data_IF_001860315095
#
_entry.id   IF_001860315095
#
_cell.length_a   1.000
_cell.length_b   1.000
_cell.length_c   1.000
_cell.angle_alpha   90.00
_cell.angle_beta   90.00
_cell.angle_gamma   90.00
#
_symmetry.space_group_name_H-M   'P 1'
#
loop_
_entity.id
_entity.type
_entity.pdbx_description
1 polymer ?
#
# COMPACT_ATOMS: atom_id res chain seq x y z
N UNK A 1 -22.67 -50.70 24.64
CA UNK A 1 -22.28 -49.15 25.23
C UNK A 1 -21.06 -48.82 24.54
N UNK A 2 -20.96 -47.54 24.02
CA UNK A 2 -20.02 -47.19 22.96
C UNK A 2 -19.59 -46.21 23.27
N UNK A 3 -19.25 -44.93 23.91
CA UNK A 3 -18.96 -43.40 23.35
C UNK A 3 -17.74 -43.29 22.83
N UNK A 4 -17.96 -42.23 21.88
CA UNK A 4 -15.86 -41.81 21.32
C UNK A 4 -16.98 -40.62 20.91
N UNK A 5 -16.60 -39.63 21.57
CA UNK A 5 -15.72 -38.18 21.74
C UNK A 5 -15.27 -37.53 19.67
N UNK A 6 -16.09 -36.69 19.98
CA UNK A 6 -16.30 -35.61 19.14
C UNK A 6 -14.91 -34.53 19.70
N UNK A 7 -14.04 -34.14 18.65
CA UNK A 7 -12.64 -33.37 18.56
C UNK A 7 -13.56 -32.29 17.92
N UNK A 8 -14.37 -30.88 18.82
CA UNK A 8 -13.69 -29.74 18.02
C UNK A 8 -12.44 -29.09 17.70
N UNK A 9 -12.43 -29.33 16.01
CA UNK A 9 -10.78 -28.59 16.16
C UNK A 9 -11.55 -27.31 15.96
N UNK A 10 -10.84 -26.40 17.14
CA UNK A 10 -10.74 -24.80 17.21
C UNK A 10 -9.55 -24.65 16.34
N UNK A 11 -10.27 -23.87 14.81
CA UNK A 11 -9.23 -23.06 14.02
C UNK A 11 -9.15 -21.98 14.81
N UNK A 12 -8.25 -21.24 15.19
CA UNK A 12 -7.81 -19.98 15.79
C UNK A 12 -6.76 -19.48 14.47
N UNK A 13 -8.17 -19.29 14.00
CA UNK A 13 -7.71 -17.08 13.12
C UNK A 13 -6.88 -16.24 13.68
N UNK A 14 -5.62 -16.85 13.71
CA UNK A 14 -4.51 -16.19 13.84
C UNK A 14 -4.66 -14.59 13.08
N UNK A 15 -3.94 -13.81 13.40
CA UNK A 15 -3.94 -12.33 13.21
C UNK A 15 -3.55 -12.65 11.57
N UNK A 16 -3.84 -12.02 10.47
CA UNK A 16 -3.33 -12.29 9.75
C UNK A 16 -2.17 -11.13 9.27
N UNK A 17 -1.14 -11.79 9.42
CA UNK A 17 0.63 -10.64 9.79
C UNK A 17 0.41 -10.25 8.52
N UNK A 18 0.87 -9.18 7.93
CA UNK A 18 1.30 -8.17 7.00
C UNK A 18 2.17 -8.88 6.19
N UNK A 19 2.34 -9.82 5.11
CA UNK A 19 3.43 -10.01 4.92
C UNK A 19 4.44 -9.12 4.84
N UNK A 20 5.83 -9.41 5.63
CA UNK A 20 6.98 -8.51 4.88
C UNK A 20 7.36 -9.20 3.61
N UNK A 21 7.73 -8.04 3.40
CA UNK A 21 8.82 -8.36 2.27
C UNK A 21 9.97 -9.67 2.28
N UNK A 22 10.16 -10.36 1.51
CA UNK A 22 10.87 -11.84 1.77
C UNK A 22 11.74 -11.60 2.03
N UNK A 23 12.68 -10.20 2.01
CA UNK A 23 14.07 -10.14 2.00
C UNK A 23 14.23 -9.37 3.63
N UNK A 24 13.26 -9.39 4.59
CA UNK A 24 13.28 -9.10 5.55
C UNK A 24 13.66 -10.10 6.40
N UNK A 25 13.66 -10.99 6.39
CA UNK A 25 14.08 -12.76 7.22
C UNK A 25 15.80 -12.65 7.20
N UNK A 26 16.67 -11.74 6.52
CA UNK A 26 17.96 -11.71 6.09
C UNK A 26 18.96 -11.12 7.11
N UNK A 27 19.71 -11.96 7.54
CA UNK A 27 20.39 -11.93 9.06
C UNK A 27 21.06 -10.09 9.04
N UNK A 28 21.77 -9.73 7.73
CA UNK A 28 22.28 -8.39 7.98
C UNK A 28 21.79 -7.31 6.96
N UNK A 29 20.47 -6.45 7.58
CA UNK A 29 19.98 -5.35 7.62
C UNK A 29 20.32 -4.28 7.73
N UNK A 30 20.53 -3.65 6.86
CA UNK A 30 21.05 -1.90 7.02
C UNK A 30 19.59 -1.49 8.10
N UNK A 31 19.88 0.09 8.23
CA UNK A 31 19.23 0.65 9.27
C UNK A 31 18.12 0.87 8.90
N UNK A 32 18.28 1.11 6.96
CA UNK A 32 16.78 1.58 6.40
C UNK A 32 15.51 0.43 6.39
N UNK A 33 17.05 -0.82 5.83
CA UNK A 33 16.02 -2.21 5.51
C UNK A 33 15.05 -2.53 7.02
N UNK A 34 15.71 -2.41 7.90
CA UNK A 34 14.94 -3.03 9.51
C UNK A 34 13.79 -1.39 9.49
N UNK A 35 14.14 -0.84 8.97
CA UNK A 35 12.98 0.31 9.26
C UNK A 35 11.70 0.20 8.36
N UNK A 36 12.28 -0.39 7.94
CA UNK A 36 11.20 -0.61 6.00
C UNK A 36 9.99 -1.82 6.75
N UNK A 37 11.22 -3.35 7.31
CA UNK A 37 10.90 -4.75 7.38
C UNK A 37 9.71 -4.03 9.16
N UNK A 38 9.87 -3.26 9.61
CA UNK A 38 9.31 -2.84 11.00
C UNK A 38 7.68 -2.15 10.89
N UNK A 39 7.79 -1.57 9.62
CA UNK A 39 6.69 -0.46 9.16
C UNK A 39 6.42 -0.78 8.39
N UNK A 40 4.81 -1.22 8.73
CA UNK A 40 3.90 -1.93 7.73
C UNK A 40 3.35 -0.97 6.42
N UNK A 41 3.38 0.47 6.05
CA UNK A 41 3.27 1.42 5.32
C UNK A 41 4.53 1.73 4.22
N UNK A 42 5.69 1.05 4.72
CA UNK A 42 6.54 1.16 4.26
C UNK A 42 7.35 -0.03 3.63
N UNK A 43 6.69 -1.60 4.14
CA UNK A 43 6.31 -2.73 3.27
C UNK A 43 5.64 -2.76 2.39
N UNK A 44 4.57 -1.87 2.32
CA UNK A 44 3.59 -1.93 1.46
C UNK A 44 4.11 -1.34 -0.20
N UNK A 45 4.84 -0.46 0.10
CA UNK A 45 5.57 0.65 -0.82
C UNK A 45 6.67 -0.64 -1.66
N UNK A 46 7.34 -1.44 -0.62
CA UNK A 46 8.16 -2.16 -1.35
C UNK A 46 7.94 -2.96 -2.35
N UNK A 47 6.36 -3.67 -1.69
CA UNK A 47 5.83 -4.82 -2.21
C UNK A 47 5.40 -4.06 -4.20
N UNK A 48 4.55 -2.94 -3.65
CA UNK A 48 4.57 -2.02 -5.02
C UNK A 48 5.58 -1.53 -5.74
N UNK A 49 6.90 -1.37 -5.25
CA UNK A 49 8.24 -1.28 -6.51
C UNK A 49 8.46 -2.45 -7.05
N UNK A 50 8.10 -3.95 -6.19
CA UNK A 50 8.48 -5.24 -6.46
C UNK A 50 7.32 -5.71 -7.56
N UNK A 51 6.27 -5.36 -7.92
CA UNK A 51 5.08 -5.67 -8.86
C UNK A 51 5.90 -4.71 -9.90
N UNK A 52 5.81 -3.21 -9.69
CA UNK A 52 6.12 -2.71 -10.78
C UNK A 52 7.78 -3.15 -11.72
N UNK A 53 8.82 -3.35 -10.69
CA UNK A 53 9.84 -4.08 -11.48
C UNK A 53 9.56 -5.38 -12.63
N UNK A 54 8.68 -6.38 -11.92
CA UNK A 54 7.64 -7.17 -12.64
C UNK A 54 7.13 -6.96 -13.81
N UNK A 55 6.32 -5.97 -13.93
CA UNK A 55 5.84 -5.30 -15.29
C UNK A 55 6.87 -5.03 -16.05
N UNK A 56 7.92 -4.01 -15.85
CA UNK A 56 8.90 -3.72 -16.69
C UNK A 56 10.19 -4.30 -16.91
N UNK A 57 10.26 -5.40 -16.35
CA UNK A 57 11.53 -6.11 -17.11
C UNK A 57 10.87 -6.89 -17.86
N UNK A 58 12.41 -6.76 -18.74
CA UNK A 58 12.40 -7.22 -20.18
C UNK A 58 11.66 -6.36 -21.11
N UNK A 59 11.13 -5.34 -20.56
CA UNK A 59 10.46 -4.11 -21.66
C UNK A 59 11.44 -3.60 -22.17
N UNK A 60 11.42 -3.18 -23.53
CA UNK A 60 12.05 -2.78 -24.59
C UNK A 60 12.51 -1.20 -24.01
N UNK A 61 13.32 -0.18 -24.26
CA UNK A 61 13.24 1.17 -24.16
C UNK A 61 13.39 1.31 -22.21
N UNK A 62 12.53 0.71 -21.57
CA UNK A 62 12.95 0.81 -20.01
C UNK A 62 13.67 0.18 -18.91
N UNK A 63 14.65 0.79 -19.00
CA UNK A 63 16.19 0.78 -18.04
C UNK A 63 15.80 1.22 -16.73
N UNK A 64 15.35 0.14 -15.83
CA UNK A 64 15.17 1.10 -14.70
C UNK A 64 16.21 0.57 -13.80
N UNK A 65 17.32 1.05 -13.30
CA UNK A 65 18.29 0.78 -12.35
C UNK A 65 17.73 0.57 -11.30
N UNK A 66 18.54 -0.83 -10.72
CA UNK A 66 17.84 -0.72 -9.10
C UNK A 66 19.13 -0.19 -8.16
N UNK A 67 20.23 -0.50 -8.32
CA UNK A 67 21.44 -0.38 -6.94
C UNK A 67 21.58 1.34 -7.26
N UNK A 68 21.46 1.98 -7.99
CA UNK A 68 21.19 4.07 -7.54
C UNK A 68 20.17 4.00 -6.65
N UNK A 69 19.23 3.89 -6.86
CA UNK A 69 17.58 3.69 -5.70
C UNK A 69 17.82 3.22 -4.49
N UNK A 70 18.54 2.01 -4.83
CA UNK A 70 18.61 1.22 -3.22
C UNK A 70 19.83 1.98 -2.49
N UNK A 71 20.73 2.54 -2.88
CA UNK A 71 21.80 3.82 -2.26
C UNK A 71 21.16 5.00 -1.87
N UNK A 72 20.50 5.39 -2.58
CA UNK A 72 19.66 6.52 -2.41
C UNK A 72 18.69 6.22 -1.03
N UNK A 73 18.00 5.30 -1.20
CA UNK A 73 16.69 5.14 -0.51
C UNK A 73 17.59 4.47 1.25
N UNK A 74 18.79 3.73 0.97
CA UNK A 74 19.29 3.40 2.17
C UNK A 74 19.96 4.60 3.04
N UNK A 75 20.48 5.65 2.14
CA UNK A 75 20.88 6.73 2.69
C UNK A 75 20.11 7.59 4.42
N UNK A 76 18.75 7.66 4.07
CA UNK A 76 17.55 7.83 4.58
C UNK A 76 17.64 6.92 6.22
N UNK A 77 18.53 6.21 6.32
CA UNK A 77 18.64 5.49 7.61
C UNK A 77 17.27 5.27 8.38
N UNK A 78 17.11 5.58 9.45
CA UNK A 78 15.97 5.40 10.03
C UNK A 78 14.45 6.36 9.84
N UNK A 79 14.54 7.15 8.71
CA UNK A 79 13.95 8.74 8.53
C UNK A 79 12.71 7.64 7.67
N UNK A 80 11.73 7.31 8.79
CA UNK A 80 10.60 6.91 7.75
C UNK A 80 9.82 7.97 6.50
N UNK A 81 9.85 9.21 6.76
CA UNK A 81 9.03 10.31 6.24
C UNK A 81 10.58 10.52 4.70
N UNK A 82 11.68 10.42 5.10
CA UNK A 82 12.77 10.38 3.74
C UNK A 82 12.25 8.79 3.10
N UNK A 83 12.46 7.76 3.37
CA UNK A 83 12.32 6.20 2.99
C UNK A 83 10.69 6.61 2.37
N UNK A 84 9.93 6.86 2.99
CA UNK A 84 8.43 6.93 2.06
C UNK A 84 8.56 7.65 0.75
N UNK A 85 9.23 9.00 0.65
CA UNK A 85 9.46 10.16 -0.46
C UNK A 85 10.47 9.16 -1.61
N UNK A 86 11.33 8.81 -0.80
CA UNK A 86 11.81 7.78 -1.63
C UNK A 86 11.21 6.77 -2.49
N UNK A 87 10.44 5.84 -1.63
CA UNK A 87 9.52 5.00 -2.32
C UNK A 87 8.76 5.74 -3.32
N UNK A 88 7.85 6.59 -3.09
CA UNK A 88 6.82 7.21 -3.88
C UNK A 88 7.60 7.74 -5.15
N UNK A 89 8.67 8.43 -4.79
CA UNK A 89 9.03 9.23 -6.35
C UNK A 89 9.47 8.05 -7.27
N UNK A 90 10.13 6.41 -6.64
CA UNK A 90 9.97 5.57 -7.64
C UNK A 90 8.97 5.04 -7.78
N UNK A 91 7.81 4.37 -7.54
CA UNK A 91 6.74 4.33 -7.84
C UNK A 91 5.78 4.87 -8.81
N UNK A 92 6.49 6.57 -8.49
CA UNK A 92 5.63 7.61 -9.54
C UNK A 92 6.22 7.23 -10.83
N UNK A 93 7.82 7.63 -10.92
CA UNK A 93 8.74 7.46 -12.07
C UNK A 93 8.32 5.32 -12.96
N UNK A 94 8.31 4.79 -12.74
CA UNK A 94 8.14 3.74 -12.67
C UNK A 94 6.59 3.31 -13.40
N UNK A 95 5.76 3.68 -12.85
CA UNK A 95 4.22 3.79 -13.07
C UNK A 95 4.38 4.89 -14.64
N UNK A 96 5.08 5.88 -14.69
CA UNK A 96 5.20 6.17 -16.05
C UNK A 96 6.07 5.55 -17.38
N UNK A 97 6.76 5.20 -16.94
CA UNK A 97 7.62 3.98 -17.48
C UNK A 97 6.51 2.75 -18.31
N UNK A 98 5.84 2.42 -17.00
CA UNK A 98 4.83 1.36 -17.43
C UNK A 98 4.06 2.10 -18.25
N UNK A 99 3.09 3.04 -18.42
CA UNK A 99 2.35 3.57 -19.15
C UNK A 99 0.98 3.50 -18.21
N UNK A 100 1.37 3.63 -17.08
CA UNK A 100 0.37 4.13 -16.51
C UNK A 100 0.08 5.34 -15.34
N UNK A 101 0.43 6.45 -16.87
CA UNK A 101 0.86 7.39 -15.64
C UNK A 101 -0.24 8.77 -16.18
N UNK A 102 -1.22 8.52 -16.49
CA UNK A 102 -2.10 9.26 -16.27
C UNK A 102 -2.27 9.75 -15.01
N UNK A 103 -1.64 10.85 -14.43
CA UNK A 103 -1.86 11.75 -13.10
C UNK A 103 -2.66 11.09 -12.57
N UNK A 104 -2.68 11.12 -11.07
CA UNK A 104 -3.40 10.54 -10.02
C UNK A 104 -4.66 10.76 -10.72
N UNK A 105 -5.73 9.81 -11.20
CA UNK A 105 -6.98 10.09 -12.09
C UNK A 105 -7.92 10.39 -10.25
N UNK A 106 -7.86 12.08 -10.23
CA UNK A 106 -8.67 12.57 -9.74
C UNK A 106 -9.79 11.63 -9.41
N UNK A 107 -10.68 11.31 -8.57
CA UNK A 107 -11.60 10.84 -9.39
C UNK A 107 -13.03 11.66 -9.35
N UNK A 108 -13.63 11.03 -10.36
CA UNK A 108 -14.68 11.96 -10.65
C UNK A 108 -15.30 12.99 -9.60
N UNK A 109 -15.39 12.15 -8.33
CA UNK A 109 -15.91 12.98 -7.15
C UNK A 109 -15.71 14.50 -6.84
N UNK A 110 -13.57 14.44 -7.49
CA UNK A 110 -12.73 15.95 -6.86
C UNK A 110 -13.34 16.70 -7.24
N UNK A 111 -14.36 16.79 -8.28
CA UNK A 111 -14.70 18.02 -8.80
C UNK A 111 -15.99 17.96 -8.79
N UNK A 112 -16.60 17.65 -7.76
CA UNK A 112 -17.98 17.91 -6.67
C UNK A 112 -18.05 19.17 -6.20
N UNK A 113 -18.78 19.85 -5.68
CA UNK A 113 -19.41 20.74 -4.87
C UNK A 113 -19.90 19.90 -3.70
N UNK A 114 -18.97 20.17 -2.31
CA UNK A 114 -19.54 19.58 -1.10
C UNK A 114 -18.63 18.79 -0.27
N UNK A 115 -17.16 18.82 -0.74
CA UNK A 115 -16.35 18.02 -0.48
C UNK A 115 -15.82 18.39 1.30
N UNK A 116 -15.70 17.18 2.22
CA UNK A 116 -14.95 17.13 3.15
C UNK A 116 -13.80 17.93 3.18
N UNK A 117 -13.42 18.42 4.70
CA UNK A 117 -11.89 18.78 4.87
C UNK A 117 -11.20 17.99 4.24
N UNK A 118 -11.43 16.85 5.03
CA UNK A 118 -10.51 15.66 4.26
C UNK A 118 -10.02 15.04 3.07
N UNK A 119 -11.43 15.14 2.16
CA UNK A 119 -12.09 15.17 0.80
C UNK A 119 -11.10 16.02 -0.13
N UNK A 120 -10.87 17.53 0.29
CA UNK A 120 -9.84 18.40 0.03
C UNK A 120 -8.55 18.30 -0.09
N UNK A 121 -8.22 17.60 1.23
CA UNK A 121 -6.84 17.45 1.57
C UNK A 121 -6.50 16.32 0.51
N UNK A 122 -7.74 15.36 0.34
CA UNK A 122 -7.24 14.19 -0.53
C UNK A 122 -7.31 14.64 -2.31
N UNK A 123 -7.88 15.46 -2.54
CA UNK A 123 -7.50 15.85 -3.90
C UNK A 123 -6.51 16.93 -4.23
N UNK A 124 -6.45 17.97 -3.03
CA UNK A 124 -5.10 18.82 -3.40
C UNK A 124 -3.66 18.05 -2.80
N UNK A 125 -3.59 16.62 -2.07
CA UNK A 125 -2.56 16.05 -2.09
C UNK A 125 -2.38 14.67 -3.35
N UNK A 126 -1.20 15.08 -4.39
CA UNK A 126 -1.12 14.30 -5.51
C UNK A 126 -1.02 12.97 -5.05
N UNK A 127 -0.20 12.67 -3.63
CA UNK A 127 -0.04 11.39 -3.14
C UNK A 127 -0.85 10.80 -2.57
N UNK A 128 -2.02 11.36 -1.79
CA UNK A 128 -3.16 10.92 -1.54
C UNK A 128 -4.98 10.56 -2.73
N UNK A 129 -4.40 11.35 -3.41
CA UNK A 129 -5.26 10.96 -4.46
C UNK A 129 -4.91 9.75 -5.30
N UNK A 130 -3.90 9.62 -5.34
CA UNK A 130 -3.01 8.37 -6.18
C UNK A 130 -3.13 7.18 -5.12
N UNK A 131 -3.57 7.48 -3.65
CA UNK A 131 -4.18 6.04 -2.84
C UNK A 131 -6.07 6.14 -2.77
N UNK A 132 -6.51 6.99 -3.43
CA UNK A 132 -7.64 7.19 -3.26
C UNK A 132 -8.01 6.51 -4.76
N UNK A 133 -7.27 6.47 -6.07
CA UNK A 133 -7.63 5.56 -7.03
C UNK A 133 -7.10 4.61 -7.14
N UNK A 134 -5.73 4.11 -6.23
CA UNK A 134 -5.43 2.72 -5.96
C UNK A 134 -6.56 1.74 -5.52
N UNK A 135 -6.98 2.83 -4.21
CA UNK A 135 -8.17 1.87 -3.45
C UNK A 135 -9.47 1.67 -4.03
N UNK A 136 -10.00 2.72 -5.11
CA UNK A 136 -11.41 2.29 -6.32
C UNK A 136 -10.56 1.21 -7.09
N UNK A 137 -9.65 1.34 -7.73
CA UNK A 137 -9.48 -0.19 -8.72
C UNK A 137 -8.72 -1.19 -7.30
N UNK A 138 -8.02 -1.18 -6.69
CA UNK A 138 -8.51 -2.53 -6.07
C UNK A 138 -9.69 -3.46 -5.60
N UNK A 139 -10.65 -2.08 -4.84
CA UNK A 139 -12.10 -2.63 -4.81
C UNK A 139 -12.75 -2.82 -5.92
N UNK A 140 -12.91 -2.23 -6.88
CA UNK A 140 -13.11 -2.89 -8.07
C UNK A 140 -12.62 -4.81 -8.61
N UNK A 141 -11.24 -4.74 -8.85
CA UNK A 141 -11.20 -6.00 -8.87
C UNK A 141 -11.55 -6.84 -7.76
N UNK A 142 -12.03 -6.68 -6.48
CA UNK A 142 -12.25 -7.36 -5.99
C UNK A 142 -13.85 -7.60 -5.52
N UNK A 143 -14.34 -8.72 -6.01
CA UNK A 143 -15.83 -9.60 -5.99
C UNK A 143 -16.04 -9.15 -4.56
N UNK A 144 -17.55 -8.47 -3.75
CA UNK A 144 -18.01 -8.02 -2.54
C UNK A 144 -17.02 -7.76 -1.72
N UNK A 145 -16.11 -6.56 -2.80
CA UNK A 145 -14.93 -6.22 -1.54
C UNK A 145 -16.26 -5.32 -0.57
N UNK A 146 -15.71 -5.66 0.91
CA UNK A 146 -16.35 -5.13 2.07
C UNK A 146 -16.45 -3.55 1.30
N UNK A 147 -18.01 -3.12 1.76
CA UNK A 147 -18.22 -1.91 1.50
C UNK A 147 -17.38 -0.55 2.26
N UNK A 148 -16.94 0.70 1.93
CA UNK A 148 -16.89 1.68 2.37
C UNK A 148 -16.84 2.13 3.77
N UNK A 149 -18.23 1.51 4.17
CA UNK A 149 -18.81 2.18 5.72
C UNK A 149 -18.21 2.05 6.64
N UNK A 150 -17.75 2.77 7.66
CA UNK A 150 -16.97 2.54 8.70
C UNK A 150 -15.50 2.89 8.78
N UNK A 151 -14.85 2.53 7.62
CA UNK A 151 -13.83 3.12 6.92
C UNK A 151 -13.59 4.71 6.43
N UNK A 152 -14.54 4.94 5.77
CA UNK A 152 -14.60 6.74 5.18
C UNK A 152 -15.46 7.31 6.69
N UNK A 153 -16.09 7.01 7.63
CA UNK A 153 -15.78 7.90 8.59
C UNK A 153 -14.51 8.11 9.69
N UNK A 154 -13.88 6.96 9.89
CA UNK A 154 -12.36 7.04 10.38
C UNK A 154 -11.46 7.95 9.24
N UNK A 155 -11.37 7.67 7.92
CA UNK A 155 -10.73 8.55 7.66
C UNK A 155 -11.36 10.03 7.57
N UNK A 156 -12.32 10.30 7.28
CA UNK A 156 -12.93 11.71 7.31
C UNK A 156 -12.24 12.22 8.97
N UNK A 157 -12.33 11.32 10.27
CA UNK A 157 -12.05 11.51 10.76
C UNK A 157 -10.70 12.77 11.56
N UNK A 158 -9.65 12.25 10.55
CA UNK A 158 -8.82 13.19 10.24
C UNK A 158 -8.27 14.78 9.75
N UNK A 159 -10.05 14.69 9.41
CA UNK A 159 -9.89 16.07 8.55
C UNK A 159 -8.50 16.83 7.64
N UNK A 160 -7.91 17.63 8.33
CA UNK A 160 -6.68 17.98 6.68
C UNK A 160 -5.33 17.42 7.31
N UNK A 161 -5.16 16.34 8.57
CA UNK A 161 -3.81 15.87 8.79
C UNK A 161 -3.87 14.61 7.49
N UNK A 162 -2.76 14.73 6.80
CA UNK A 162 -1.88 14.08 5.30
C UNK A 162 -1.71 12.75 5.88
N UNK A 163 -1.17 12.57 7.12
CA UNK A 163 -0.83 11.45 7.92
C UNK A 163 -1.02 10.56 8.11
N UNK A 164 -2.40 10.97 8.88
CA UNK A 164 -3.30 10.27 9.16
C UNK A 164 -4.70 9.72 8.10
N UNK A 165 -4.65 10.58 6.80
CA UNK A 165 -5.45 10.03 6.08
C UNK A 165 -4.43 9.07 5.59
N UNK A 166 -3.15 9.43 5.03
CA UNK A 166 -2.21 8.47 4.41
C UNK A 166 -2.24 7.02 5.31
N UNK A 167 -2.28 7.34 6.60
CA UNK A 167 -2.28 5.65 7.47
C UNK A 167 -3.64 4.79 7.39
N UNK A 168 -4.62 5.89 7.20
CA UNK A 168 -6.37 5.13 6.78
C UNK A 168 -6.44 4.71 5.37
N UNK A 169 -5.43 4.81 4.23
CA UNK A 169 -5.51 4.34 3.00
C UNK A 169 -4.66 3.09 3.30
N UNK A 170 -3.59 3.44 4.02
CA UNK A 170 -2.45 2.36 4.10
C UNK A 170 -3.10 0.65 4.84
N UNK A 171 -3.65 0.85 6.19
CA UNK A 171 -4.42 0.11 6.58
C UNK A 171 -5.82 -0.29 5.88
N UNK A 172 -6.84 0.55 5.00
CA UNK A 172 -7.81 -0.15 4.11
C UNK A 172 -6.57 -0.95 2.98
N UNK A 173 -5.98 -0.88 2.24
CA UNK A 173 -5.06 -1.84 1.53
C UNK A 173 -4.85 -3.03 1.90
N UNK A 174 -3.76 -2.67 3.23
CA UNK A 174 -3.53 -3.86 3.93
C UNK A 174 -4.82 -4.74 4.03
N UNK A 175 -5.71 -4.21 4.74
CA UNK A 175 -6.78 -5.14 4.98
C UNK A 175 -7.98 -5.67 3.41
N UNK A 176 -8.20 -5.07 2.85
CA UNK A 176 -8.30 -5.67 0.95
C UNK A 176 -6.91 -6.61 0.56
N UNK A 177 -5.99 -6.40 0.68
CA UNK A 177 -4.97 -7.11 -0.24
C UNK A 177 -4.36 -8.55 1.00
N UNK A 178 -5.21 -8.06 1.87
CA UNK A 178 -5.45 -10.08 3.17
C UNK A 178 -6.64 -11.09 2.24
N UNK A 179 -7.69 -9.82 1.94
CA UNK A 179 -8.94 -10.50 1.05
C UNK A 179 -8.53 -11.20 -0.02
N UNK A 180 -7.31 -10.41 -0.85
CA UNK A 180 -7.00 -10.44 -1.94
C UNK A 180 -6.79 -12.12 -2.17
N UNK A 181 -5.60 -11.99 -1.35
CA UNK A 181 -4.56 -13.31 -1.20
C UNK A 181 -5.44 -14.31 -0.81
N UNK A 182 -6.67 -14.43 0.01
CA UNK A 182 -7.36 -15.42 -0.02
C UNK A 182 -7.97 -16.04 -1.21
N UNK A 183 -8.25 -16.16 -1.87
CA UNK A 183 -9.19 -16.32 -3.31
C UNK A 183 -8.06 -17.15 -4.45
N UNK A 184 -6.59 -16.80 -4.16
CA UNK A 184 -5.65 -17.73 -5.00
C UNK A 184 -5.63 -19.02 -4.80
#
# INVERSE_FOLDING_TARGET
MMRAFVLLAALAAGPAAAQTPDWCGASSLNTAERTICTTPALQWRDRAVNRLWGRLDGRAGTTVRRDNWLASRNACGSNVACLTDSYDARIFEMRELAGIGDRPRLRPWCDTGGLSATEQTICGTPRLADYDAALQHLSDTLDNAPGPDGWLSRRDSCGTDAVCIEDSYLDRFATLGAIARTRE
#
